data_IF_186624826582
#
_entry.id   IF_186624826582
#
_cell.length_a   1.000
_cell.length_b   1.000
_cell.length_c   1.000
_cell.angle_alpha   90.00
_cell.angle_beta   90.00
_cell.angle_gamma   90.00
#
_symmetry.space_group_name_H-M   'P 1'
#
loop_
_entity.id
_entity.type
_entity.pdbx_description
1 polymer ?
#
# COMPACT_ATOMS: atom_id res chain seq x y z
N UNK A 1 -3.12 -34.07 -15.99
CA UNK A 1 -3.04 -32.84 -16.47
C UNK A 1 -2.09 -32.04 -15.37
N UNK A 2 -1.06 -32.14 -14.43
CA UNK A 2 -0.11 -31.53 -13.66
C UNK A 2 0.29 -29.84 -14.20
N UNK A 3 0.15 -29.54 -15.66
CA UNK A 3 1.13 -28.07 -15.73
C UNK A 3 0.09 -26.93 -15.45
N UNK A 4 -1.82 -26.85 -15.93
CA UNK A 4 -2.65 -26.13 -15.34
C UNK A 4 -2.46 -25.65 -14.07
N UNK A 5 -2.39 -26.42 -13.03
CA UNK A 5 -2.53 -26.52 -11.54
C UNK A 5 -1.26 -26.05 -11.20
N UNK A 6 -0.29 -26.30 -11.72
CA UNK A 6 1.11 -25.68 -10.71
C UNK A 6 0.94 -23.65 -11.64
N UNK A 7 0.79 -23.77 -12.40
CA UNK A 7 0.46 -22.46 -13.39
C UNK A 7 -0.51 -21.65 -12.11
N UNK A 8 -1.89 -22.24 -11.87
CA UNK A 8 -2.88 -21.73 -11.18
C UNK A 8 -1.91 -21.25 -9.77
N UNK A 9 -1.29 -22.29 -9.22
CA UNK A 9 -0.75 -22.29 -7.39
C UNK A 9 0.00 -21.34 -7.55
N UNK A 10 0.49 -20.54 -8.68
CA UNK A 10 1.99 -19.38 -8.98
C UNK A 10 1.60 -18.25 -8.83
N UNK A 11 -0.43 -18.10 -9.44
CA UNK A 11 -0.69 -17.12 -9.79
C UNK A 11 -1.14 -16.83 -8.47
N UNK A 12 -1.81 -17.87 -7.66
CA UNK A 12 -2.51 -17.56 -6.31
C UNK A 12 -1.59 -16.98 -5.28
N UNK A 13 -0.03 -17.26 -5.55
CA UNK A 13 0.67 -16.98 -4.66
C UNK A 13 1.38 -15.56 -5.04
N UNK A 14 1.44 -15.33 -6.20
CA UNK A 14 0.93 -13.76 -6.78
C UNK A 14 0.27 -12.82 -6.10
N UNK A 15 -0.75 -13.20 -5.84
CA UNK A 15 -1.77 -12.16 -5.81
C UNK A 15 -2.13 -12.37 -4.01
N UNK A 16 -1.83 -13.33 -3.03
CA UNK A 16 -1.50 -13.14 -1.88
C UNK A 16 -0.55 -12.30 -1.65
N UNK A 17 1.28 -12.47 -2.46
CA UNK A 17 2.05 -11.51 -1.65
C UNK A 17 1.49 -10.06 -2.38
N UNK A 18 0.84 -9.82 -3.30
CA UNK A 18 0.27 -8.39 -3.55
C UNK A 18 -0.57 -8.26 -2.43
N UNK A 19 -1.75 -8.84 -1.47
CA UNK A 19 -2.58 -8.65 -0.17
C UNK A 19 -1.89 -8.38 0.37
N UNK A 20 -0.75 -9.33 0.75
CA UNK A 20 -0.59 -9.17 2.13
C UNK A 20 0.47 -7.68 1.74
N UNK A 21 1.34 -7.14 0.55
CA UNK A 21 2.02 -5.92 1.11
C UNK A 21 1.22 -4.82 1.08
N UNK A 22 -0.08 -4.58 0.22
CA UNK A 22 -1.08 -3.60 0.92
C UNK A 22 -1.71 -3.89 2.20
N UNK A 23 -1.53 -5.31 2.97
CA UNK A 23 -1.68 -4.94 4.36
C UNK A 23 -0.79 -4.61 5.17
N UNK A 24 0.56 -4.27 4.65
CA UNK A 24 1.66 -3.59 4.98
C UNK A 24 1.61 -2.41 4.99
N UNK A 25 1.20 -1.78 3.74
CA UNK A 25 1.11 -0.61 3.68
C UNK A 25 -0.12 0.12 4.74
N UNK A 26 -1.20 -0.35 4.56
CA UNK A 26 -2.33 -0.02 5.35
C UNK A 26 -1.67 0.33 6.95
N UNK A 27 -1.58 -0.86 7.56
CA UNK A 27 -0.35 -0.77 8.83
C UNK A 27 0.35 0.28 9.10
N UNK A 28 1.23 0.88 7.71
CA UNK A 28 2.30 2.12 8.02
C UNK A 28 1.21 3.12 7.88
N UNK A 29 0.33 3.27 7.34
CA UNK A 29 -0.55 4.81 6.94
C UNK A 29 -1.49 4.55 7.64
N UNK A 30 -2.06 3.88 8.81
CA UNK A 30 -2.33 3.83 10.41
C UNK A 30 -1.67 3.99 11.50
N UNK A 31 -0.19 3.87 11.94
CA UNK A 31 0.95 4.16 12.10
C UNK A 31 1.16 5.68 12.17
N UNK A 32 0.98 6.34 10.84
CA UNK A 32 1.42 7.73 10.55
C UNK A 32 0.50 8.58 10.99
N UNK A 33 -0.96 8.12 10.81
CA UNK A 33 -2.26 9.14 11.22
C UNK A 33 -2.01 9.22 12.42
N UNK A 34 -2.15 7.67 13.49
CA UNK A 34 -1.94 8.01 15.18
C UNK A 34 -0.81 8.84 15.43
N UNK A 35 0.22 8.98 14.86
CA UNK A 35 1.51 9.71 15.19
C UNK A 35 0.85 10.89 15.06
N UNK A 36 1.00 11.39 13.72
CA UNK A 36 0.38 13.02 13.38
C UNK A 36 -0.75 12.95 14.55
N UNK A 37 -1.51 12.81 14.81
CA UNK A 37 -2.42 12.86 15.96
C UNK A 37 -1.92 12.97 17.20
N UNK A 38 -1.23 11.67 17.88
CA UNK A 38 -0.58 12.17 19.21
C UNK A 38 0.49 13.93 19.27
N UNK A 39 1.33 13.73 18.19
CA UNK A 39 1.90 14.49 18.16
C UNK A 39 1.44 15.99 17.92
N UNK A 40 0.50 16.07 17.40
CA UNK A 40 -0.43 17.32 17.03
C UNK A 40 -0.63 17.40 18.67
N UNK A 41 -1.24 17.05 19.07
CA UNK A 41 -2.36 16.94 20.53
C UNK A 41 -0.93 17.46 21.69
N UNK A 42 0.65 16.54 21.85
CA UNK A 42 1.05 16.73 22.43
C UNK A 42 2.29 17.81 22.69
N UNK A 43 2.17 18.51 21.30
CA UNK A 43 3.35 19.38 20.63
C UNK A 43 4.05 18.69 20.38
N UNK A 44 4.55 17.13 20.73
CA UNK A 44 5.97 16.26 20.35
C UNK A 44 6.26 16.77 18.86
N UNK A 45 7.68 17.09 18.42
CA UNK A 45 8.20 17.74 17.55
C UNK A 45 8.43 16.39 16.90
N UNK A 46 8.75 15.62 17.89
CA UNK A 46 10.05 14.51 17.06
C UNK A 46 8.75 13.16 16.73
N UNK A 47 7.69 13.27 17.36
CA UNK A 47 6.74 12.08 16.57
C UNK A 47 6.09 13.17 14.70
N UNK A 48 6.27 14.28 15.15
CA UNK A 48 5.58 14.81 13.79
C UNK A 48 6.88 14.86 12.95
N UNK A 49 8.30 15.09 12.97
CA UNK A 49 9.34 14.77 12.08
C UNK A 49 9.34 13.67 11.57
N UNK A 50 9.05 12.56 12.51
CA UNK A 50 9.34 11.32 11.90
C UNK A 50 7.62 10.67 10.96
N UNK A 51 6.66 11.01 11.56
CA UNK A 51 5.95 10.87 10.60
C UNK A 51 6.60 11.69 8.85
N UNK A 52 6.34 12.62 9.18
CA UNK A 52 7.21 13.59 7.48
C UNK A 52 7.70 12.33 6.87
N UNK A 53 9.17 11.90 8.04
CA UNK A 53 10.32 11.37 7.02
C UNK A 53 9.65 9.76 6.67
N UNK A 54 8.77 9.62 7.24
CA UNK A 54 8.18 8.04 7.13
C UNK A 54 7.22 7.90 6.15
N UNK A 55 7.01 8.91 5.34
CA UNK A 55 5.63 8.90 4.25
C UNK A 55 6.32 8.36 3.07
N UNK A 56 7.86 8.80 2.48
CA UNK A 56 8.42 8.59 1.23
C UNK A 56 8.13 6.79 1.34
N UNK A 57 8.15 5.89 2.29
CA UNK A 57 8.36 4.24 2.05
C UNK A 57 6.72 4.43 2.06
N UNK A 58 5.62 5.16 2.21
CA UNK A 58 4.07 4.78 1.91
C UNK A 58 4.18 4.77 0.29
N UNK A 59 5.16 6.41 -0.47
CA UNK A 59 5.09 6.22 -1.81
C UNK A 59 5.74 5.25 -2.78
N UNK A 60 7.01 5.09 -2.12
CA UNK A 60 7.84 3.90 -2.69
C UNK A 60 6.86 2.42 -2.77
N UNK A 61 5.82 2.28 -1.19
CA UNK A 61 5.31 0.80 -1.36
C UNK A 61 4.17 0.88 -2.52
N UNK A 62 3.49 1.99 -3.14
CA UNK A 62 2.29 2.73 -4.30
C UNK A 62 3.11 1.99 -5.15
N UNK A 63 4.22 3.11 -5.79
CA UNK A 63 5.32 2.95 -7.02
C UNK A 63 5.02 0.97 -6.80
N UNK A 64 6.06 0.51 -5.72
CA UNK A 64 6.54 -1.34 -6.32
C UNK A 64 4.73 -2.07 -6.37
N UNK A 65 3.89 -1.88 -5.73
CA UNK A 65 2.76 -2.59 -5.68
C UNK A 65 1.73 -2.28 -7.18
N UNK A 66 1.89 -0.98 -7.84
CA UNK A 66 1.44 -0.68 -8.84
C UNK A 66 2.16 -1.24 -10.02
N UNK A 67 3.46 -1.66 -10.11
CA UNK A 67 4.25 -2.35 -10.72
C UNK A 67 4.36 -3.74 -10.75
N UNK A 68 4.34 -4.49 -9.52
CA UNK A 68 3.42 -5.56 -9.35
C UNK A 68 2.02 -6.10 -10.25
N UNK A 69 1.20 -5.39 -9.48
CA UNK A 69 -0.08 -5.47 -10.00
C UNK A 69 0.07 -5.60 -11.91
N UNK A 70 0.94 -4.67 -12.49
CA UNK A 70 1.44 -4.22 -13.67
C UNK A 70 1.56 -5.66 -14.13
N UNK A 71 2.80 -6.05 -13.92
CA UNK A 71 3.41 -6.86 -14.07
C UNK A 71 2.61 -8.34 -14.08
N UNK A 72 1.55 -8.97 -12.96
CA UNK A 72 0.67 -9.80 -13.58
C UNK A 72 -0.10 -9.85 -14.39
N UNK A 73 -1.06 -8.57 -14.33
CA UNK A 73 -1.79 -8.50 -15.68
C UNK A 73 -0.80 -8.49 -17.22
N UNK A 74 0.50 -8.10 -17.31
CA UNK A 74 0.81 -8.70 -18.42
C UNK A 74 1.16 -10.20 -18.54
N UNK A 75 1.56 -10.36 -17.67
CA UNK A 75 2.32 -12.01 -17.77
C UNK A 75 1.16 -13.52 -17.48
N UNK A 76 0.24 -12.63 -16.96
CA UNK A 76 -0.90 -13.50 -16.39
C UNK A 76 -2.12 -13.91 -17.40
N UNK A 77 -2.21 -12.52 -18.25
CA UNK A 77 -3.27 -12.33 -18.99
C UNK A 77 -4.53 -12.28 -18.11
N UNK A 78 -5.16 -12.25 -16.91
CA UNK A 78 -6.03 -12.90 -15.70
C UNK A 78 -7.40 -12.82 -16.75
N UNK A 79 -8.42 -13.67 -16.21
CA UNK A 79 -10.00 -13.77 -16.67
C UNK A 79 -10.67 -12.45 -15.60
N UNK A 80 -11.71 -12.41 -16.05
CA UNK A 80 -12.21 -11.04 -15.67
C UNK A 80 -12.47 -11.09 -14.19
N UNK A 81 -12.70 -11.84 -13.89
CA UNK A 81 -13.07 -11.69 -12.01
C UNK A 81 -11.43 -11.30 -11.44
N UNK A 82 -10.31 -11.85 -11.69
CA UNK A 82 -9.32 -11.81 -10.91
C UNK A 82 -8.84 -10.52 -11.81
N UNK A 83 -8.34 -9.72 -12.80
CA UNK A 83 -8.66 -8.64 -13.25
C UNK A 83 -9.20 -7.58 -12.55
N UNK A 84 -10.04 -7.51 -12.18
CA UNK A 84 -11.10 -6.84 -11.51
C UNK A 84 -10.55 -6.82 -9.47
N UNK A 85 -10.18 -7.83 -9.70
CA UNK A 85 -9.19 -7.95 -8.28
C UNK A 85 -8.30 -6.90 -7.71
N UNK A 86 -7.31 -6.80 -9.10
CA UNK A 86 -6.06 -6.54 -9.47
C UNK A 86 -6.36 -5.08 -9.38
N UNK A 87 -7.82 -4.32 -10.20
CA UNK A 87 -7.87 -3.46 -10.50
C UNK A 87 -8.73 -2.41 -9.22
N UNK A 88 -9.27 -3.16 -8.01
CA UNK A 88 -9.49 -3.10 -7.22
C UNK A 88 -8.49 -2.69 -6.01
N UNK A 89 -7.49 -3.23 -5.77
CA UNK A 89 -6.06 -3.37 -5.31
C UNK A 89 -5.06 -1.88 -5.63
N UNK A 90 -5.02 -1.88 -7.21
CA UNK A 90 -4.71 -0.67 -7.19
C UNK A 90 -5.12 0.74 -6.82
N UNK A 91 -6.32 0.67 -6.94
CA UNK A 91 -7.26 1.66 -6.51
C UNK A 91 -7.51 1.90 -5.17
N UNK A 92 -7.22 1.07 -4.25
CA UNK A 92 -6.73 0.88 -2.73
C UNK A 92 -5.47 1.61 -2.55
N UNK A 93 -4.66 0.97 -3.22
CA UNK A 93 -2.91 1.26 -2.86
C UNK A 93 -2.87 2.85 -3.08
N UNK A 94 -3.99 3.34 -4.12
CA UNK A 94 -3.75 5.19 -4.55
C UNK A 94 -4.12 5.70 -3.32
N UNK A 95 -5.48 5.18 -2.60
CA UNK A 95 -5.96 5.59 -1.48
C UNK A 95 -5.45 5.37 -0.25
N UNK A 96 -4.48 4.32 0.24
CA UNK A 96 -3.99 4.60 1.14
C UNK A 96 -2.65 5.62 1.34
N UNK A 97 -2.12 5.41 0.00
CA UNK A 97 -0.97 6.37 -0.54
C UNK A 97 -1.61 8.31 0.19
N UNK A 98 -2.62 8.54 -0.30
CA UNK A 98 -3.52 9.49 -0.22
C UNK A 98 -3.78 9.56 1.60
N UNK A 99 -4.01 8.58 2.15
CA UNK A 99 -4.43 8.61 3.60
C UNK A 99 -3.19 9.53 4.03
N UNK A 100 -2.18 8.39 3.49
CA UNK A 100 -0.16 8.45 4.25
C UNK A 100 -0.18 10.38 4.07
N UNK A 101 -0.40 10.60 2.88
CA UNK A 101 -0.20 11.84 2.60
C UNK A 101 -1.24 12.74 3.72
N UNK A 102 -2.26 12.86 3.69
CA UNK A 102 -2.83 14.14 4.47
C UNK A 102 -2.44 13.90 6.04
N UNK A 103 -1.92 12.69 6.60
CA UNK A 103 -1.28 12.50 7.39
C UNK A 103 -0.11 13.18 8.10
N UNK A 104 0.57 13.13 6.57
CA UNK A 104 1.88 13.84 6.63
C UNK A 104 1.71 15.60 6.51
N UNK A 105 0.72 15.98 5.96
CA UNK A 105 0.25 17.18 6.00
C UNK A 105 -0.45 17.68 7.65
N UNK A 106 -1.33 17.06 8.32
CA UNK A 106 -1.53 17.13 9.86
C UNK A 106 -0.14 17.24 10.45
N UNK A 107 0.85 16.02 9.89
CA UNK A 107 2.42 16.52 10.93
C UNK A 107 2.84 17.71 10.46
N UNK A 108 2.97 18.42 9.16
CA UNK A 108 3.26 19.96 9.16
C UNK A 108 2.95 20.90 10.03
N UNK A 109 1.39 20.65 9.88
CA UNK A 109 0.59 21.73 10.63
C UNK A 109 0.43 21.94 12.07
N UNK A 110 1.70 20.95 12.87
CA UNK A 110 1.38 20.77 14.31
C UNK A 110 2.97 21.04 14.32
N UNK A 111 3.64 21.60 13.60
CA UNK A 111 5.47 21.49 13.36
C UNK A 111 5.79 23.43 13.82
#
# INVERSE_FOLDING_TARGET
MPVSEHLSKKFDAELESIRSRVLEMGGLVESQIRRALEGLQSGDRALLDDVIATDHRVNGMEVALDGECSHVIVKRQPAANDLRLIFAITKTVTDLERIGDEAQKIARMGK
#
